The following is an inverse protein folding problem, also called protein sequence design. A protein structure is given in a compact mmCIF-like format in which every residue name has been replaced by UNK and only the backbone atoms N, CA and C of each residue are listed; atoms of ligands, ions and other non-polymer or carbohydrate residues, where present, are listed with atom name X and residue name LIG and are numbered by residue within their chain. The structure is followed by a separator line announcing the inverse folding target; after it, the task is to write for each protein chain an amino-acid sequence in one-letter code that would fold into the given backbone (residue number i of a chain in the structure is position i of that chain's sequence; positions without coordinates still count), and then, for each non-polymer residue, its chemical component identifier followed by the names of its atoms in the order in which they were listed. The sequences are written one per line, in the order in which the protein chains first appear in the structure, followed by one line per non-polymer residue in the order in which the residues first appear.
data_IF_346438074685
#
_entry.id   IF_346438074685
#
_cell.length_a   1.000
_cell.length_b   1.000
_cell.length_c   1.000
_cell.angle_alpha   90.00
_cell.angle_beta   90.00
_cell.angle_gamma   90.00
#
_symmetry.space_group_name_H-M   'P 1'
#
loop_
_entity.id
_entity.type
_entity.pdbx_description
1 polymer ?
#
# COMPACT_ATOMS: atom_id res chain seq x y z
N UNK A 1 33.81 -20.67 58.58
CA UNK A 1 32.65 -21.28 57.28
C UNK A 1 33.03 -19.86 56.51
N UNK A 2 33.59 -19.90 55.07
CA UNK A 2 33.70 -19.25 53.95
C UNK A 2 32.64 -19.40 52.92
N UNK A 3 31.90 -18.38 52.48
CA UNK A 3 30.75 -17.87 51.54
C UNK A 3 31.58 -17.48 50.18
N UNK A 4 31.78 -18.67 49.06
CA UNK A 4 32.04 -18.68 48.12
C UNK A 4 30.97 -17.42 47.57
N UNK A 5 31.02 -16.43 46.93
CA UNK A 5 30.16 -15.56 46.00
C UNK A 5 30.63 -16.15 44.61
N UNK A 6 29.96 -17.12 43.91
CA UNK A 6 30.07 -17.10 42.53
C UNK A 6 29.34 -15.90 42.24
N UNK A 7 30.06 -15.25 41.62
CA UNK A 7 29.79 -14.01 40.20
C UNK A 7 29.36 -14.91 39.00
N UNK A 8 27.84 -14.73 38.61
CA UNK A 8 27.10 -15.44 37.14
C UNK A 8 28.13 -13.85 36.57
N UNK A 9 28.65 -14.45 35.77
CA UNK A 9 29.13 -13.56 34.57
C UNK A 9 28.47 -14.05 33.12
N UNK A 10 27.02 -13.26 32.84
CA UNK A 10 26.77 -12.88 31.69
C UNK A 10 27.18 -12.59 30.52
N UNK A 11 28.06 -13.45 29.83
CA UNK A 11 28.58 -13.26 28.58
C UNK A 11 27.57 -12.82 27.89
N UNK A 12 27.29 -11.90 27.67
CA UNK A 12 26.16 -11.26 26.27
C UNK A 12 27.09 -11.57 25.32
N UNK A 13 26.89 -12.72 24.61
CA UNK A 13 27.37 -13.23 23.09
C UNK A 13 26.96 -12.24 22.29
N UNK A 14 28.06 -11.51 22.17
CA UNK A 14 28.17 -10.59 20.91
C UNK A 14 28.38 -11.15 19.39
N UNK A 15 28.68 -12.31 19.38
CA UNK A 15 29.59 -13.05 18.35
C UNK A 15 28.01 -13.35 17.12
N UNK A 16 26.56 -13.48 17.88
CA UNK A 16 25.66 -14.23 17.47
C UNK A 16 25.11 -13.26 16.37
N UNK A 17 25.18 -11.63 16.38
CA UNK A 17 25.24 -10.58 15.01
C UNK A 17 26.48 -10.84 13.76
N UNK A 18 27.49 -11.22 14.15
CA UNK A 18 28.31 -11.09 13.46
C UNK A 18 28.23 -12.23 12.03
N UNK A 19 27.65 -13.11 12.30
CA UNK A 19 27.38 -14.34 11.49
C UNK A 19 26.22 -14.49 11.00
N UNK A 20 25.26 -13.37 11.42
CA UNK A 20 24.07 -13.56 10.26
C UNK A 20 24.23 -12.23 9.05
N UNK A 21 24.64 -11.27 9.41
CA UNK A 21 25.18 -10.01 8.34
C UNK A 21 26.66 -9.94 8.02
N UNK A 22 26.78 -9.17 6.85
CA UNK A 22 28.06 -9.24 6.32
C UNK A 22 28.41 -7.97 7.03
N UNK A 23 29.87 -7.65 8.21
CA UNK A 23 30.40 -6.82 8.72
C UNK A 23 30.19 -5.17 7.76
N UNK A 24 29.95 -4.66 6.85
CA UNK A 24 29.72 -3.73 5.94
C UNK A 24 28.39 -3.65 6.50
N UNK A 25 26.72 -4.43 6.88
CA UNK A 25 25.69 -4.13 7.33
C UNK A 25 25.96 -4.23 8.80
N UNK A 26 26.86 -4.76 9.60
CA UNK A 26 26.73 -4.79 10.64
C UNK A 26 26.61 -3.07 11.48
N UNK A 27 27.58 -2.19 11.08
CA UNK A 27 27.71 -0.88 12.05
C UNK A 27 26.12 -0.09 11.41
N UNK A 28 25.19 -0.84 9.99
CA UNK A 28 24.33 -0.05 10.02
C UNK A 28 23.16 -0.09 10.81
N UNK A 29 23.24 -1.62 11.03
CA UNK A 29 22.05 -2.56 12.20
C UNK A 29 22.73 -1.43 13.80
N UNK A 30 23.79 -1.32 14.40
CA UNK A 30 23.88 -1.46 15.34
C UNK A 30 23.76 0.72 15.45
N UNK A 31 23.90 1.05 14.12
CA UNK A 31 23.55 2.30 14.25
C UNK A 31 21.94 2.63 14.24
N UNK A 32 21.06 1.98 13.79
CA UNK A 32 19.75 1.80 13.95
C UNK A 32 19.22 1.62 15.42
N UNK A 33 19.96 0.44 15.60
CA UNK A 33 19.41 0.06 17.34
C UNK A 33 19.38 1.12 18.14
N UNK A 34 20.62 1.58 18.11
CA UNK A 34 21.56 2.73 18.82
C UNK A 34 20.05 4.16 18.66
N UNK A 35 19.78 4.75 17.83
CA UNK A 35 18.53 5.48 16.96
C UNK A 35 17.48 5.19 17.46
N UNK A 36 17.22 4.04 17.56
CA UNK A 36 15.84 3.23 18.03
C UNK A 36 16.13 3.30 19.47
N UNK A 37 16.84 3.50 20.27
CA UNK A 37 16.60 3.59 21.85
C UNK A 37 17.06 5.11 21.90
N UNK A 38 17.92 5.66 21.56
CA UNK A 38 17.80 7.45 21.55
C UNK A 38 16.71 7.78 21.35
N UNK A 39 15.87 8.01 20.19
CA UNK A 39 14.98 8.66 19.20
C UNK A 39 13.63 7.76 20.12
N UNK A 40 13.60 7.20 20.67
CA UNK A 40 12.11 6.27 20.79
C UNK A 40 12.11 5.21 21.82
N UNK A 41 13.51 5.57 22.72
CA UNK A 41 13.06 4.95 24.55
C UNK A 41 13.22 3.35 24.16
N UNK A 42 13.62 2.90 22.84
CA UNK A 42 13.41 1.27 23.12
C UNK A 42 14.68 0.55 24.17
N UNK A 43 14.50 -0.51 24.31
CA UNK A 43 15.36 -1.07 25.82
C UNK A 43 16.29 -1.57 24.10
N UNK A 44 17.77 -1.33 24.62
CA UNK A 44 18.42 -1.95 23.96
C UNK A 44 18.61 -3.49 23.98
N UNK A 45 18.61 -4.15 25.16
CA UNK A 45 18.54 -5.93 25.28
C UNK A 45 17.41 -6.33 24.47
N UNK A 46 16.10 -5.48 24.94
CA UNK A 46 15.16 -5.82 23.75
C UNK A 46 15.30 -6.16 22.36
N UNK A 47 15.77 -4.76 21.54
CA UNK A 47 15.89 -4.72 20.38
C UNK A 47 17.10 -6.07 19.94
N UNK A 48 18.45 -6.20 20.46
CA UNK A 48 18.65 -6.70 19.93
C UNK A 48 18.87 -8.84 20.15
N UNK A 49 17.93 -8.92 21.15
CA UNK A 49 17.00 -10.02 21.11
C UNK A 49 15.90 -10.10 19.94
N UNK A 50 15.27 -9.24 20.04
CA UNK A 50 14.54 -9.82 18.30
C UNK A 50 15.69 -9.88 17.26
N UNK A 51 16.40 -8.73 16.78
CA UNK A 51 17.33 -9.02 16.08
C UNK A 51 17.87 -10.45 15.61
N UNK A 52 18.43 -10.61 17.23
CA UNK A 52 19.50 -12.43 16.91
C UNK A 52 18.25 -12.93 16.35
N UNK A 53 17.05 -13.03 16.64
CA UNK A 53 15.93 -14.39 16.11
C UNK A 53 15.70 -13.97 14.94
N UNK A 54 16.35 -13.13 13.88
CA UNK A 54 16.25 -12.94 12.54
C UNK A 54 17.60 -13.65 11.80
N UNK A 55 17.14 -14.94 11.11
CA UNK A 55 18.28 -15.51 9.82
C UNK A 55 17.78 -14.89 8.70
N UNK A 56 19.29 -14.25 8.06
CA UNK A 56 18.91 -13.78 6.79
C UNK A 56 19.79 -14.77 5.90
N UNK A 57 18.76 -15.88 5.21
CA UNK A 57 19.43 -17.21 4.67
C UNK A 57 19.48 -16.41 2.97
N UNK A 58 20.34 -17.47 2.57
CA UNK A 58 20.99 -17.59 1.23
C UNK A 58 19.79 -17.35 0.39
N UNK A 59 18.35 -17.83 0.46
CA UNK A 59 17.04 -17.77 -0.23
C UNK A 59 16.71 -15.92 -0.19
N UNK A 60 17.10 -15.64 1.13
CA UNK A 60 16.58 -14.45 1.19
C UNK A 60 17.16 -13.02 0.53
N UNK A 61 18.68 -13.63 0.11
CA UNK A 61 19.37 -12.60 -1.37
C UNK A 61 18.83 -13.54 -2.74
N UNK A 62 18.15 -14.14 -2.95
CA UNK A 62 17.62 -14.71 -4.09
C UNK A 62 16.28 -13.88 -4.39
N UNK A 63 15.42 -13.50 -3.16
CA UNK A 63 14.21 -12.80 -2.37
C UNK A 63 14.43 -11.37 -3.20
N UNK A 64 16.01 -11.10 -2.48
CA UNK A 64 16.59 -10.04 -3.28
C UNK A 64 16.71 -8.68 -4.51
N UNK A 65 17.20 -10.32 -5.21
CA UNK A 65 17.55 -10.25 -6.76
C UNK A 65 16.61 -10.58 -7.67
N UNK A 66 15.61 -10.72 -7.08
CA UNK A 66 13.95 -10.59 -7.50
C UNK A 66 13.48 -9.53 -7.28
N UNK A 67 13.27 -8.86 -6.09
CA UNK A 67 12.81 -7.64 -6.36
C UNK A 67 13.46 -6.28 -6.66
N UNK A 68 14.77 -6.87 -6.84
CA UNK A 68 15.71 -5.64 -7.13
C UNK A 68 15.69 -6.06 -9.02
N UNK A 69 15.85 -7.21 -9.20
CA UNK A 69 15.65 -7.98 -10.79
C UNK A 69 14.19 -7.40 -11.31
N UNK A 70 13.18 -6.44 -10.82
CA UNK A 70 12.39 -6.25 -11.42
C UNK A 70 12.99 -5.05 -12.18
N UNK A 71 13.93 -5.00 -13.26
CA UNK A 71 14.03 -4.97 -14.87
C UNK A 71 12.71 -6.02 -14.97
N UNK A 72 11.56 -5.95 -15.06
CA UNK A 72 10.21 -6.33 -15.76
C UNK A 72 11.27 -6.12 -17.33
N UNK A 73 11.16 -7.08 -18.07
CA UNK A 73 11.27 -6.67 -19.63
C UNK A 73 10.78 -5.23 -19.51
N UNK A 74 11.09 -4.63 -20.31
CA UNK A 74 11.08 -2.79 -20.03
C UNK A 74 9.60 -2.78 -21.30
N UNK A 75 9.12 -4.19 -21.54
CA UNK A 75 7.24 -4.19 -21.84
C UNK A 75 6.64 -3.88 -20.48
N UNK A 76 6.24 -2.95 -20.31
CA UNK A 76 4.66 -2.73 -19.54
C UNK A 76 3.85 -3.95 -20.02
N UNK A 77 3.28 -4.77 -19.22
CA UNK A 77 1.85 -5.58 -18.81
C UNK A 77 0.92 -4.81 -19.72
N UNK A 78 0.70 -5.14 -21.18
CA UNK A 78 -1.24 -4.47 -21.35
C UNK A 78 -2.09 -4.27 -20.68
N UNK A 79 -2.72 -3.00 -20.73
CA UNK A 79 -3.64 -2.89 -19.95
C UNK A 79 -5.01 -4.39 -19.97
N UNK A 80 -4.98 -5.05 -20.99
CA UNK A 80 -5.78 -5.66 -20.99
C UNK A 80 -5.49 -6.85 -19.98
N UNK A 81 -4.17 -7.26 -20.62
CA UNK A 81 -3.39 -8.53 -19.37
C UNK A 81 -3.82 -7.92 -17.85
N UNK A 82 -3.37 -6.46 -17.47
CA UNK A 82 -3.40 -6.35 -16.42
C UNK A 82 -5.24 -6.50 -15.31
N UNK A 83 -5.58 -5.58 -16.49
CA UNK A 83 -7.21 -5.82 -16.15
C UNK A 83 -7.44 -7.07 -15.91
N UNK A 84 -7.01 -8.00 -16.90
CA UNK A 84 -7.79 -9.69 -16.40
C UNK A 84 -7.22 -10.20 -14.94
N UNK A 85 -6.57 -9.66 -14.72
CA UNK A 85 -6.21 -10.23 -12.87
C UNK A 85 -6.75 -9.79 -12.37
N UNK A 86 -6.83 -8.93 -12.56
CA UNK A 86 -7.87 -7.78 -11.24
C UNK A 86 -9.58 -8.11 -11.42
N UNK A 87 -9.92 -7.50 -12.60
CA UNK A 87 -11.56 -7.49 -13.15
C UNK A 87 -11.71 -8.82 -13.50
N UNK A 88 -12.23 -9.24 -12.54
CA UNK A 88 -12.88 -10.71 -13.25
C UNK A 88 -14.37 -11.12 -12.64
N UNK A 89 -15.36 -12.01 -12.87
CA UNK A 89 -16.68 -12.34 -12.26
C UNK A 89 -16.31 -13.01 -10.90
N UNK A 90 -15.18 -13.93 -10.54
CA UNK A 90 -15.18 -14.43 -8.95
C UNK A 90 -14.57 -13.79 -8.35
N UNK A 91 -14.36 -12.07 -8.59
CA UNK A 91 -13.55 -10.98 -7.64
C UNK A 91 -14.99 -10.64 -7.54
N UNK A 92 -15.70 -10.07 -8.57
CA UNK A 92 -16.99 -9.61 -8.16
C UNK A 92 -18.25 -9.85 -7.44
N UNK A 93 -18.19 -11.43 -8.10
CA UNK A 93 -19.33 -12.36 -6.95
C UNK A 93 -18.59 -12.01 -5.35
N UNK A 94 -17.36 -12.14 -4.95
CA UNK A 94 -16.67 -12.09 -3.61
C UNK A 94 -17.10 -11.03 -3.05
N UNK A 95 -16.58 -9.64 -3.99
CA UNK A 95 -17.06 -8.61 -3.45
C UNK A 95 -18.77 -8.33 -3.34
N UNK A 96 -19.35 -8.26 -3.65
CA UNK A 96 -20.89 -7.90 -3.35
C UNK A 96 -21.39 -8.86 -1.95
N UNK A 97 -20.91 -10.21 -2.33
CA UNK A 97 -20.76 -10.79 -0.85
C UNK A 97 -20.19 -10.33 0.36
N UNK A 98 -19.59 -9.60 -0.08
CA UNK A 98 -18.19 -8.71 1.03
C UNK A 98 -18.45 -7.66 1.38
N UNK A 99 -19.32 -6.52 0.43
CA UNK A 99 -20.20 -5.82 0.69
C UNK A 99 -21.92 -6.07 1.34
N UNK A 100 -22.38 -6.81 1.41
CA UNK A 100 -23.47 -7.43 1.67
C UNK A 100 -23.25 -7.44 3.42
N UNK A 101 -22.24 -8.06 3.53
CA UNK A 101 -21.95 -8.78 4.64
C UNK A 101 -20.96 -7.73 5.68
N UNK A 102 -20.56 -6.46 4.98
CA UNK A 102 -20.45 -5.55 5.88
C UNK A 102 -20.94 -3.86 5.54
N UNK A 103 -22.21 -4.38 5.11
CA UNK A 103 -22.96 -3.16 4.37
C UNK A 103 -22.73 -1.63 5.11
N UNK A 104 -23.04 -1.76 6.52
CA UNK A 104 -23.55 -0.61 7.26
C UNK A 104 -22.09 -0.22 7.88
N UNK A 105 -20.71 -0.57 7.85
CA UNK A 105 -19.30 0.15 8.23
C UNK A 105 -19.12 0.86 6.69
N UNK A 106 -19.46 0.08 5.47
CA UNK A 106 -19.37 0.69 4.56
C UNK A 106 -20.32 1.98 4.18
N UNK A 107 -20.82 2.13 4.28
CA UNK A 107 -22.12 3.13 4.88
C UNK A 107 -21.65 4.11 5.00
N UNK A 108 -21.44 3.72 6.90
CA UNK A 108 -20.45 4.63 7.41
C UNK A 108 -19.44 4.88 6.85
N UNK A 109 -18.40 4.36 6.07
CA UNK A 109 -17.18 5.04 5.87
C UNK A 109 -17.50 6.32 4.60
N UNK A 110 -18.73 5.77 3.46
CA UNK A 110 -18.74 6.95 2.44
C UNK A 110 -19.75 7.65 3.50
N UNK A 111 -20.27 8.04 4.07
CA UNK A 111 -20.85 9.04 4.86
C UNK A 111 -19.55 10.18 5.70
N UNK A 112 -18.76 9.02 6.44
CA UNK A 112 -17.85 10.42 6.84
C UNK A 112 -17.02 10.96 6.11
N UNK A 113 -16.27 10.21 5.07
CA UNK A 113 -15.21 10.24 4.53
C UNK A 113 -15.55 10.61 2.86
N UNK A 114 -16.62 10.46 2.54
CA UNK A 114 -17.15 10.61 1.27
C UNK A 114 -16.40 9.63 0.10
N UNK A 115 -16.28 8.81 0.58
CA UNK A 115 -15.57 7.75 -0.49
C UNK A 115 -16.26 6.80 -0.89
N UNK A 116 -17.07 6.11 -2.02
CA UNK A 116 -18.04 5.60 -2.37
C UNK A 116 -18.05 3.83 -1.93
N UNK A 117 -18.34 2.98 -1.67
CA UNK A 117 -18.49 2.26 -1.07
C UNK A 117 -17.98 0.84 -1.61
N UNK A 118 -18.08 1.12 -3.09
CA UNK A 118 -17.67 0.06 -3.87
C UNK A 118 -16.27 0.97 -4.24
N UNK A 119 -15.66 1.93 -3.98
CA UNK A 119 -14.06 2.03 -4.41
C UNK A 119 -13.41 1.48 -3.12
N UNK A 120 -14.15 1.64 -1.75
CA UNK A 120 -13.10 0.44 -0.89
C UNK A 120 -13.30 -0.87 -0.97
N UNK A 121 -14.57 -1.36 -1.31
CA UNK A 121 -14.34 -2.79 -1.73
C UNK A 121 -13.71 -2.97 -2.58
N UNK A 122 -14.02 -2.69 -3.61
CA UNK A 122 -12.41 -2.38 -5.07
C UNK A 122 -10.64 -2.38 -4.38
N UNK A 123 -10.37 -1.73 -3.77
CA UNK A 123 -9.54 -1.54 -3.05
C UNK A 123 -9.25 -2.94 -2.31
N UNK A 124 -9.73 -3.08 -1.75
CA UNK A 124 -9.90 -4.44 -0.22
C UNK A 124 -10.09 -5.89 -1.41
N UNK A 125 -10.85 -5.61 -2.59
CA UNK A 125 -10.59 -6.84 -3.79
C UNK A 125 -8.88 -7.19 -4.11
N UNK A 126 -8.87 -5.86 -4.84
CA UNK A 126 -7.32 -5.90 -5.58
C UNK A 126 -6.07 -6.39 -4.66
N UNK A 127 -6.11 -5.77 -2.94
CA UNK A 127 -5.21 -5.86 -1.82
C UNK A 127 -4.89 -7.46 -1.73
N UNK A 128 -6.26 -8.27 -1.36
CA UNK A 128 -6.27 -9.19 -0.65
C UNK A 128 -6.89 -10.00 -0.95
N UNK A 129 -7.62 -9.86 -2.04
CA UNK A 129 -9.23 -11.04 -2.22
C UNK A 129 -9.87 -10.51 -0.88
N UNK A 130 -10.25 -9.74 -0.78
CA UNK A 130 -11.59 -9.53 0.54
C UNK A 130 -11.08 -10.18 2.25
N UNK A 131 -9.49 -9.82 2.24
CA UNK A 131 -8.90 -10.73 3.10
C UNK A 131 -8.52 -12.05 3.51
N UNK A 132 -8.95 -12.75 2.40
CA UNK A 132 -7.92 -14.12 2.03
C UNK A 132 -6.41 -14.36 1.47
N UNK A 133 -5.86 -12.98 1.36
CA UNK A 133 -4.75 -13.39 1.21
C UNK A 133 -3.90 -11.50 1.58
N UNK A 134 -3.29 -11.78 2.84
CA UNK A 134 -2.63 -10.66 3.18
C UNK A 134 -1.27 -11.39 3.50
N UNK A 135 -0.65 -11.59 3.04
CA UNK A 135 0.76 -12.26 2.59
C UNK A 135 1.09 -13.11 3.40
N UNK A 136 2.43 -13.76 3.72
CA UNK A 136 2.71 -14.92 4.38
C UNK A 136 4.56 -14.66 4.55
N UNK A 137 4.88 -13.95 4.57
CA UNK A 137 6.08 -13.35 4.77
C UNK A 137 6.50 -12.63 6.22
N UNK A 138 7.21 -13.33 6.82
CA UNK A 138 8.17 -12.78 8.54
C UNK A 138 8.06 -11.26 7.80
N UNK A 139 7.34 -9.98 8.42
CA UNK A 139 7.09 -8.68 7.68
C UNK A 139 8.60 -8.29 8.48
N UNK A 140 9.02 -8.44 10.05
CA UNK A 140 10.39 -8.14 10.86
C UNK A 140 11.19 -8.44 9.60
N UNK A 141 11.68 -9.66 9.28
CA UNK A 141 12.69 -10.57 8.42
C UNK A 141 12.65 -9.91 7.18
N UNK A 142 11.12 -9.44 6.23
CA UNK A 142 12.01 -8.87 5.03
C UNK A 142 11.73 -7.01 4.50
N UNK A 143 11.47 -6.41 6.25
CA UNK A 143 12.43 -4.79 6.21
C UNK A 143 13.56 -5.34 6.87
N UNK A 144 14.21 -5.84 7.63
CA UNK A 144 15.82 -5.84 7.92
C UNK A 144 16.12 -6.60 6.35
N UNK A 145 15.98 -7.34 5.57
CA UNK A 145 16.35 -7.50 4.98
C UNK A 145 16.88 -6.43 3.71
N UNK A 146 15.30 -5.87 3.47
CA UNK A 146 15.40 -4.83 2.91
C UNK A 146 16.53 -3.47 3.43
N UNK A 147 16.31 -3.20 4.58
CA UNK A 147 16.68 -2.13 5.17
C UNK A 147 18.39 -2.16 5.32
N UNK A 148 18.59 -3.41 4.99
CA UNK A 148 19.97 -3.44 5.57
C UNK A 148 21.14 -4.66 4.19
N UNK A 149 20.45 -5.04 3.26
CA UNK A 149 20.40 -5.64 2.08
C UNK A 149 21.08 -4.63 1.14
N UNK A 150 20.88 -5.33 -0.47
CA UNK A 150 21.48 -4.15 -1.47
C UNK A 150 20.19 -3.50 -2.16
N UNK A 151 19.24 -3.52 -1.35
CA UNK A 151 17.87 -2.22 -2.21
C UNK A 151 18.71 -1.36 -2.48
N UNK A 152 18.07 -0.66 -3.94
CA UNK A 152 18.34 0.62 -4.16
C UNK A 152 17.36 1.24 -2.67
N UNK A 153 16.37 0.78 -2.12
CA UNK A 153 15.17 1.84 -1.41
C UNK A 153 15.66 1.41 0.02
N UNK A 154 16.82 1.51 0.42
CA UNK A 154 17.16 0.92 1.83
C UNK A 154 16.63 2.18 2.47
N UNK A 155 16.87 3.41 2.48
CA UNK A 155 16.76 4.00 3.13
C UNK A 155 15.21 4.47 3.74
N UNK A 156 14.44 4.07 2.47
CA UNK A 156 12.91 3.80 2.78
C UNK A 156 12.87 2.86 3.49
N UNK A 157 13.24 1.74 3.67
CA UNK A 157 13.04 0.66 4.20
C UNK A 157 13.31 0.67 5.42
N UNK A 158 14.42 1.28 5.87
CA UNK A 158 15.12 1.43 7.17
C UNK A 158 13.78 2.20 8.07
N UNK A 159 13.20 3.46 7.67
CA UNK A 159 11.79 4.11 7.94
C UNK A 159 10.64 3.41 7.86
N UNK A 160 10.68 2.49 7.41
CA UNK A 160 9.30 1.23 7.38
C UNK A 160 9.87 0.27 8.39
N UNK A 161 11.10 -0.01 8.35
CA UNK A 161 11.37 -0.77 9.92
C UNK A 161 11.38 -0.22 11.71
N UNK A 162 11.48 0.97 10.98
CA UNK A 162 11.29 2.08 11.98
C UNK A 162 10.07 2.28 12.56
N UNK A 163 9.08 2.40 11.81
CA UNK A 163 8.07 2.36 11.99
C UNK A 163 7.05 1.35 11.72
N UNK A 164 7.54 -0.13 11.74
CA UNK A 164 7.09 -1.61 11.94
C UNK A 164 7.13 -1.35 13.47
N UNK A 165 8.24 -1.24 13.90
CA UNK A 165 8.82 -1.53 15.69
C UNK A 165 8.18 -0.76 16.17
N UNK A 166 7.52 0.65 15.56
CA UNK A 166 7.28 1.49 16.72
C UNK A 166 5.18 1.17 16.42
N UNK A 167 4.60 0.24 15.44
CA UNK A 167 3.36 -0.14 15.46
C UNK A 167 3.27 -1.19 16.16
N UNK A 168 4.77 -1.94 16.05
CA UNK A 168 4.32 -2.80 16.74
C UNK A 168 4.14 -3.02 18.82
N UNK A 169 4.90 -1.95 18.92
CA UNK A 169 4.46 -1.14 20.58
C UNK A 169 3.77 -0.74 20.91
N UNK A 170 3.21 0.27 19.79
CA UNK A 170 1.95 1.15 20.40
C UNK A 170 0.76 -0.10 20.22
N UNK A 171 0.83 -0.88 19.38
CA UNK A 171 -0.31 -2.40 19.57
C UNK A 171 -0.61 -3.57 20.61
N UNK A 172 0.74 -3.78 21.09
CA UNK A 172 1.32 -4.74 21.41
C UNK A 172 1.22 -5.81 20.71
N UNK A 173 1.71 -5.70 19.59
CA UNK A 173 1.92 -7.11 18.70
C UNK A 173 2.74 -7.32 18.67
N UNK A 174 3.14 -9.05 18.34
CA UNK A 174 4.42 -9.45 18.86
C UNK A 174 5.14 -8.97 17.13
N UNK A 175 6.14 -8.36 17.42
CA UNK A 175 7.07 -8.41 15.97
C UNK A 175 7.11 -9.36 14.64
N UNK A 176 7.71 -10.21 15.68
CA UNK A 176 8.26 -11.81 15.28
C UNK A 176 7.32 -12.58 14.89
N UNK A 177 6.09 -12.28 14.92
CA UNK A 177 4.62 -13.13 14.72
C UNK A 177 4.06 -12.93 13.39
N UNK A 178 3.90 -11.11 12.95
CA UNK A 178 2.93 -10.38 12.56
C UNK A 178 3.98 -10.86 10.61
N UNK A 179 3.11 -11.30 9.81
CA UNK A 179 3.02 -11.65 8.57
C UNK A 179 2.61 -10.60 7.68
N UNK A 180 3.26 -10.20 6.32
CA UNK A 180 2.83 -9.22 5.52
C UNK A 180 3.08 -9.90 3.84
N UNK A 181 3.24 -8.96 2.96
CA UNK A 181 3.54 -8.84 1.55
C UNK A 181 5.30 -8.68 1.57
N UNK A 182 5.63 -9.30 0.07
CA UNK A 182 7.46 -10.04 -0.09
C UNK A 182 7.68 -8.15 0.12
N UNK A 183 7.47 -7.09 0.41
CA UNK A 183 7.14 -5.40 0.40
C UNK A 183 6.91 -5.03 1.85
N UNK A 184 6.52 -5.96 2.74
CA UNK A 184 6.04 -5.35 4.03
C UNK A 184 4.80 -5.15 4.39
N UNK A 185 4.31 -4.90 3.50
CA UNK A 185 2.75 -4.48 3.61
C UNK A 185 1.90 -5.48 4.82
N UNK A 186 0.60 -4.57 5.15
CA UNK A 186 0.14 -5.68 6.54
C UNK A 186 -1.61 -5.50 6.21
N UNK A 187 -1.91 -6.32 6.72
CA UNK A 187 -3.50 -6.58 7.03
C UNK A 187 -4.17 -6.78 5.81
N UNK A 188 -5.69 -6.51 5.70
CA UNK A 188 -6.39 -6.40 5.19
C UNK A 188 -6.19 -5.23 3.28
N UNK A 189 -6.10 -4.03 4.27
CA UNK A 189 -5.63 -2.65 3.51
C UNK A 189 -4.18 -2.81 2.85
N UNK A 190 -3.39 -3.69 2.79
CA UNK A 190 -1.60 -3.66 2.64
C UNK A 190 -1.08 -2.79 2.76
N UNK A 191 -1.33 -1.76 4.11
CA UNK A 191 -0.70 -0.75 4.45
C UNK A 191 1.02 -0.95 4.68
N UNK A 192 1.70 -0.17 4.09
CA UNK A 192 3.02 0.08 4.97
C UNK A 192 2.97 0.20 5.98
N UNK A 193 4.61 0.09 7.04
CA UNK A 193 4.18 0.16 8.58
C UNK A 193 4.00 1.59 8.75
N UNK A 194 4.57 2.89 8.04
CA UNK A 194 4.21 3.88 8.50
C UNK A 194 2.70 4.60 7.69
N UNK A 195 2.33 3.81 6.80
CA UNK A 195 0.71 4.13 6.36
C UNK A 195 -0.33 3.54 7.20
N UNK A 196 0.22 2.38 7.55
CA UNK A 196 -0.52 1.67 8.91
C UNK A 196 -0.27 2.59 9.93
N UNK A 197 0.28 3.15 10.97
CA UNK A 197 0.56 4.25 11.91
C UNK A 197 -0.16 5.94 11.76
N UNK A 198 -0.04 6.48 10.30
CA UNK A 198 -0.64 7.63 10.20
C UNK A 198 -2.17 7.59 9.30
N UNK A 199 -2.76 6.16 8.83
CA UNK A 199 -3.83 6.38 8.42
C UNK A 199 -5.01 5.54 8.89
N UNK A 200 -4.87 4.20 9.52
CA UNK A 200 -5.70 3.38 10.17
C UNK A 200 -5.93 4.41 11.07
N UNK A 201 -7.39 3.42 11.21
CA UNK A 201 -8.35 3.96 12.47
C UNK A 201 -9.07 3.21 12.93
N UNK A 202 -8.93 3.15 14.63
CA UNK A 202 -10.57 2.25 15.20
C UNK A 202 -11.97 2.65 14.86
N UNK A 203 -12.64 2.25 14.12
CA UNK A 203 -13.48 2.22 12.99
C UNK A 203 -14.92 1.87 13.58
N UNK A 204 -14.73 1.20 14.77
CA UNK A 204 -16.05 0.83 15.24
C UNK A 204 -15.54 0.77 16.90
N UNK A 205 -14.78 1.56 16.80
CA UNK A 205 -14.65 1.83 18.47
C UNK A 205 -14.32 1.25 19.20
N UNK A 206 -13.79 -0.08 18.94
CA UNK A 206 -13.17 -1.56 20.80
C UNK A 206 -11.80 -0.98 21.13
N UNK A 207 -11.93 0.47 20.64
CA UNK A 207 -10.26 1.13 21.16
C UNK A 207 -9.04 0.28 21.17
N UNK A 208 -8.71 -0.55 19.55
CA UNK A 208 -8.18 -0.85 18.96
C UNK A 208 -7.99 -0.51 17.42
N UNK A 209 -6.98 -0.55 16.75
CA UNK A 209 -6.76 -0.80 15.21
C UNK A 209 -6.37 -2.37 14.67
N UNK A 210 -6.87 -2.66 14.45
CA UNK A 210 -6.38 -4.11 14.07
C UNK A 210 -6.87 -4.42 12.20
N UNK A 211 -5.83 -3.75 11.93
CA UNK A 211 -5.93 -4.29 10.13
C UNK A 211 -5.97 -5.61 9.86
N UNK A 212 -5.39 -6.54 10.50
CA UNK A 212 -5.37 -8.22 10.45
C UNK A 212 -6.66 -8.87 10.65
N UNK A 213 -7.83 -8.36 11.26
CA UNK A 213 -8.60 -9.20 11.84
C UNK A 213 -9.77 -8.24 11.95
N UNK A 214 -10.07 -7.08 11.77
CA UNK A 214 -11.03 -6.21 12.16
C UNK A 214 -11.45 -5.65 10.53
N UNK A 215 -12.37 -6.36 9.88
CA UNK A 215 -12.64 -5.77 9.04
C UNK A 215 -13.59 -4.13 9.00
N UNK A 216 -14.06 -3.73 9.77
CA UNK A 216 -14.34 -2.53 9.78
C UNK A 216 -13.13 -1.31 10.06
N UNK A 217 -12.30 -1.72 11.20
CA UNK A 217 -10.59 -0.71 10.58
C UNK A 217 -10.31 -0.62 9.36
N UNK A 218 -10.24 -2.28 8.47
CA UNK A 218 -9.72 -1.89 7.21
C UNK A 218 -10.92 -1.17 6.14
N UNK A 219 -12.11 -1.50 6.17
CA UNK A 219 -12.78 -0.30 5.86
C UNK A 219 -12.63 1.46 5.58
N UNK A 220 -12.49 1.59 7.06
CA UNK A 220 -12.53 2.84 7.61
C UNK A 220 -11.26 3.50 7.51
N UNK A 221 -9.98 2.59 7.55
CA UNK A 221 -8.54 3.09 7.15
C UNK A 221 -8.85 3.45 5.34
N UNK A 222 -9.17 2.34 4.93
CA UNK A 222 -9.08 2.62 3.42
C UNK A 222 -9.59 4.15 2.79
N UNK A 223 -11.18 4.07 3.53
CA UNK A 223 -11.86 5.45 3.21
C UNK A 223 -10.83 6.84 4.07
N UNK A 224 -10.34 6.47 4.69
CA UNK A 224 -9.17 8.04 5.92
C UNK A 224 -7.86 8.06 4.96
N UNK A 225 -7.74 7.15 4.18
CA UNK A 225 -6.58 6.73 3.75
C UNK A 225 -6.77 7.82 2.64
N UNK A 226 -8.08 7.78 1.52
CA UNK A 226 -8.43 8.49 0.29
C UNK A 226 -8.82 10.05 0.50
N UNK A 227 -9.32 10.33 2.04
CA UNK A 227 -9.99 11.03 2.04
C UNK A 227 -8.72 12.17 2.65
N UNK A 228 -7.75 11.53 3.43
CA UNK A 228 -6.02 12.62 3.36
C UNK A 228 -5.33 12.59 2.30
N UNK A 229 -5.58 11.95 0.99
CA UNK A 229 -5.31 12.75 -0.17
C UNK A 229 -5.93 13.08 -0.87
N UNK A 230 -6.97 13.76 0.08
CA UNK A 230 -8.00 14.95 -0.69
C UNK A 230 -9.24 14.39 -1.43
N UNK A 231 -9.84 12.74 -1.30
CA UNK A 231 -10.71 12.84 -1.54
C UNK A 231 -11.91 13.45 -2.29
N UNK A 232 -12.66 13.70 -2.99
CA UNK A 232 -13.56 14.93 -3.37
C UNK A 232 -15.32 14.06 -3.83
N UNK A 233 -16.01 14.06 -2.66
CA UNK A 233 -17.22 13.77 -2.38
C UNK A 233 -18.07 13.58 -3.83
N UNK A 234 -18.45 12.84 -4.12
CA UNK A 234 -19.19 13.04 -5.75
C UNK A 234 -18.80 13.43 -6.74
N UNK A 235 -17.28 13.64 -6.45
CA UNK A 235 -16.48 13.85 -8.18
C UNK A 235 -16.04 12.96 -8.64
N UNK A 236 -15.88 13.03 -10.00
CA UNK A 236 -15.40 12.19 -11.24
C UNK A 236 -14.27 11.33 -10.75
N UNK A 237 -13.86 10.10 -11.32
CA UNK A 237 -12.82 9.31 -11.44
C UNK A 237 -12.08 9.46 -12.75
N UNK A 238 -12.72 9.18 -13.73
CA UNK A 238 -12.41 9.18 -14.91
C UNK A 238 -13.71 8.85 -16.23
N UNK A 239 -13.32 9.50 -17.37
CA UNK A 239 -14.26 9.00 -18.91
C UNK A 239 -12.85 8.97 -19.84
N UNK A 240 -13.45 7.96 -20.58
CA UNK A 240 -12.51 7.59 -21.65
C UNK A 240 -12.71 9.02 -22.88
N UNK A 241 -11.69 8.73 -23.61
CA UNK A 241 -11.75 10.06 -24.39
C UNK A 241 -10.60 10.52 -25.48
N UNK A 242 -10.84 10.83 -26.88
CA UNK A 242 -10.15 10.73 -27.50
C UNK A 242 -9.65 12.18 -28.22
N UNK A 243 -8.40 12.02 -28.35
CA UNK A 243 -6.93 13.14 -28.55
C UNK A 243 -6.39 12.92 -29.92
N UNK A 244 -6.40 14.32 -30.61
CA UNK A 244 -6.51 14.01 -31.86
C UNK A 244 -4.81 13.75 -31.61
N UNK A 245 -4.02 13.72 -33.32
CA UNK A 245 -2.44 13.82 -33.13
C UNK A 245 -1.53 14.98 -32.46
N UNK A 246 -1.85 15.98 -32.96
CA UNK A 246 -1.62 17.35 -32.43
C UNK A 246 -2.02 17.46 -30.73
N UNK A 247 -2.57 16.49 -30.37
CA UNK A 247 -2.86 16.95 -28.96
C UNK A 247 -2.28 15.27 -28.28
N UNK A 248 -1.60 14.65 -28.46
CA UNK A 248 -1.07 13.35 -27.90
C UNK A 248 0.36 13.86 -27.02
N UNK A 249 0.36 15.18 -27.35
CA UNK A 249 1.96 15.41 -26.17
C UNK A 249 1.16 16.00 -25.00
N UNK A 250 0.03 15.66 -24.80
CA UNK A 250 -0.81 16.29 -23.84
C UNK A 250 -0.87 14.77 -22.63
N UNK A 251 -0.36 13.94 -23.40
CA UNK A 251 -0.58 12.83 -22.67
C UNK A 251 0.49 12.61 -21.55
N UNK A 252 0.39 12.05 -20.04
CA UNK A 252 1.67 12.23 -19.16
C UNK A 252 1.92 10.16 -19.32
N UNK A 253 2.96 9.40 -19.98
CA UNK A 253 2.83 8.12 -19.71
C UNK A 253 3.64 8.21 -18.22
N UNK A 254 3.98 8.98 -16.95
CA UNK A 254 3.82 8.67 -15.79
C UNK A 254 2.26 9.07 -15.03
N UNK A 255 2.39 8.87 -13.38
CA UNK A 255 1.30 9.27 -13.09
C UNK A 255 0.80 10.95 -13.33
N UNK A 256 -0.12 11.15 -13.78
CA UNK A 256 -0.67 12.47 -14.00
C UNK A 256 -1.35 13.07 -13.28
N UNK A 257 -0.48 14.01 -12.33
CA UNK A 257 -1.63 14.59 -11.24
C UNK A 257 -2.41 15.72 -12.37
N UNK A 258 -3.91 16.10 -11.56
CA UNK A 258 -4.35 17.13 -12.33
C UNK A 258 -4.44 18.22 -11.85
N UNK A 259 -3.76 19.39 -12.68
CA UNK A 259 -3.02 20.63 -12.38
C UNK A 259 -3.42 21.67 -13.05
N UNK A 260 -4.22 21.34 -14.15
CA UNK A 260 -4.61 22.68 -15.13
C UNK A 260 -6.08 21.94 -15.40
N UNK A 261 -6.89 23.04 -15.24
CA UNK A 261 -8.25 22.82 -15.61
C UNK A 261 -9.28 22.86 -16.64
N UNK A 262 -10.10 23.10 -16.96
CA UNK A 262 -11.49 22.36 -17.94
C UNK A 262 -11.20 23.53 -18.90
N UNK A 263 -11.60 24.55 -18.01
CA UNK A 263 -11.09 26.15 -19.16
C UNK A 263 -9.73 25.78 -20.18
N UNK A 264 -8.70 25.72 -19.51
CA UNK A 264 -7.16 25.98 -19.83
C UNK A 264 -7.35 24.66 -20.95
N UNK A 265 -8.09 23.63 -20.97
CA UNK A 265 -8.06 22.24 -21.82
C UNK A 265 -8.70 22.82 -23.27
N UNK A 266 -9.85 23.84 -23.03
CA UNK A 266 -10.60 24.00 -23.91
C UNK A 266 -10.19 25.20 -24.77
N UNK A 267 -9.67 26.24 -24.08
CA UNK A 267 -8.51 27.22 -24.71
C UNK A 267 -7.36 26.48 -25.80
N UNK A 268 -6.64 25.00 -25.61
CA UNK A 268 -6.18 24.22 -26.45
C UNK A 268 -6.75 24.02 -27.21
N UNK A 269 -8.00 24.03 -27.66
CA UNK A 269 -8.73 22.95 -28.47
C UNK A 269 -9.60 21.67 -28.16
N UNK A 270 -9.30 21.68 -26.87
CA UNK A 270 -9.89 20.30 -26.27
C UNK A 270 -11.29 20.07 -26.38
N UNK A 271 -11.83 18.96 -27.05
CA UNK A 271 -13.33 19.12 -26.57
C UNK A 271 -13.40 18.21 -25.01
N UNK A 272 -13.85 19.22 -24.05
CA UNK A 272 -13.78 18.86 -22.50
C UNK A 272 -15.47 18.99 -22.78
N UNK A 273 -16.07 18.04 -22.50
CA UNK A 273 -17.75 17.61 -21.70
C UNK A 273 -18.43 19.01 -20.72
N UNK A 274 -18.95 19.81 -21.80
CA UNK A 274 -19.68 20.82 -20.87
C UNK A 274 -20.08 20.68 -19.92
N UNK A 275 -20.48 19.56 -19.34
CA UNK A 275 -21.33 19.64 -18.04
C UNK A 275 -19.77 19.30 -16.57
N UNK A 276 -18.69 19.72 -16.99
CA UNK A 276 -17.53 19.36 -16.54
C UNK A 276 -17.18 21.18 -16.28
N UNK A 277 -17.12 21.79 -15.07
CA UNK A 277 -17.59 22.71 -14.41
C UNK A 277 -15.46 23.40 -14.88
N UNK A 278 -15.58 24.87 -15.25
CA UNK A 278 -14.24 24.99 -15.93
C UNK A 278 -13.37 25.18 -15.11
N UNK A 279 -13.79 25.34 -14.03
CA UNK A 279 -12.43 25.31 -12.65
C UNK A 279 -11.97 23.81 -12.13
N UNK A 280 -12.38 22.99 -12.58
CA UNK A 280 -12.44 21.51 -12.42
C UNK A 280 -10.92 21.14 -12.84
N UNK A 281 -9.93 20.49 -12.19
CA UNK A 281 -8.50 20.07 -12.62
C UNK A 281 -8.95 18.87 -13.33
N UNK A 282 -8.34 18.89 -14.56
CA UNK A 282 -7.98 17.35 -15.69
C UNK A 282 -6.25 16.88 -16.01
N UNK A 283 -6.44 15.47 -16.14
CA UNK A 283 -4.77 15.34 -16.52
C UNK A 283 -5.73 14.23 -17.67
N UNK A 284 -4.48 13.66 -18.53
CA UNK A 284 -4.96 13.01 -19.68
C UNK A 284 -3.49 11.59 -19.45
N UNK A 285 -3.94 10.34 -19.52
CA UNK A 285 -3.49 9.19 -19.29
C UNK A 285 -3.32 8.44 -20.86
N UNK A 286 -2.71 7.71 -20.80
CA UNK A 286 -3.05 6.43 -21.94
C UNK A 286 -2.73 5.16 -21.34
N UNK A 287 -3.26 4.34 -21.39
CA UNK A 287 -3.16 2.96 -21.07
C UNK A 287 -3.25 2.06 -22.66
N UNK A 288 -1.97 1.27 -22.67
CA UNK A 288 -1.48 0.55 -24.17
C UNK A 288 -2.05 -0.98 -23.82
N UNK A 289 -2.65 -1.08 -24.34
CA UNK A 289 -2.98 -2.96 -25.15
C UNK A 289 -2.37 -3.26 -26.20
N UNK A 290 -2.12 -4.70 -26.76
CA UNK A 290 -1.38 -5.18 -27.43
C UNK A 290 -1.53 -4.65 -28.69
N UNK A 291 -2.85 -4.17 -29.30
CA UNK A 291 -3.75 -3.97 -30.47
C UNK A 291 -3.77 -2.68 -30.39
N UNK A 292 -4.28 -1.89 -29.02
CA UNK A 292 -5.32 -0.42 -29.00
C UNK A 292 -4.41 0.00 -27.87
N UNK A 293 -5.02 1.24 -28.13
CA UNK A 293 -4.48 2.27 -26.91
C UNK A 293 -6.10 3.22 -26.70
N UNK A 294 -6.16 3.50 -25.45
CA UNK A 294 -7.13 3.71 -24.40
C UNK A 294 -6.72 5.58 -23.83
N UNK A 295 -7.45 6.48 -24.40
CA UNK A 295 -6.69 7.83 -23.87
C UNK A 295 -8.04 7.75 -23.00
N UNK A 296 -7.75 8.45 -21.59
CA UNK A 296 -8.88 8.62 -20.16
C UNK A 296 -8.28 9.91 -19.88
N UNK A 297 -9.53 10.70 -19.63
CA UNK A 297 -9.57 11.84 -19.19
C UNK A 297 -10.04 11.07 -17.67
N UNK A 298 -8.60 12.13 -16.96
CA UNK A 298 -8.99 11.91 -14.96
C UNK A 298 -9.02 13.31 -14.42
N UNK A 299 -9.70 13.03 -12.70
CA UNK A 299 -9.73 13.86 -12.14
C UNK A 299 -9.23 13.91 -11.04
N UNK A 300 -9.51 14.52 -10.02
CA UNK A 300 -8.60 14.57 -8.90
C UNK A 300 -8.62 12.50 -8.31
N UNK A 301 -9.74 12.15 -8.15
CA UNK A 301 -10.08 11.26 -7.56
C UNK A 301 -9.26 9.76 -8.26
N UNK A 302 -8.80 9.95 -8.89
CA UNK A 302 -7.94 9.01 -9.82
C UNK A 302 -6.71 8.90 -9.55
N UNK A 303 -6.17 10.20 -9.54
CA UNK A 303 -5.34 10.87 -9.05
C UNK A 303 -4.96 10.24 -7.05
N UNK A 304 -5.95 10.15 -6.36
CA UNK A 304 -6.01 9.74 -4.77
C UNK A 304 -5.74 8.06 -5.23
N UNK A 305 -6.20 7.33 -5.71
CA UNK A 305 -6.57 6.30 -6.23
C UNK A 305 -4.87 5.92 -6.25
N UNK A 306 -3.96 6.31 -7.29
CA UNK A 306 -2.79 6.45 -7.38
C UNK A 306 -1.84 6.75 -5.91
N UNK A 307 -1.94 7.11 -5.55
CA UNK A 307 -1.78 7.37 -3.65
C UNK A 307 -1.13 5.79 -3.09
N UNK A 308 -2.09 5.66 -3.59
CA UNK A 308 -2.84 3.99 -2.72
C UNK A 308 -1.34 2.77 -3.54
N UNK A 309 -1.42 2.98 -4.59
CA UNK A 309 -0.50 2.61 -5.34
C UNK A 309 0.05 2.98 -7.00
N UNK A 310 1.28 3.57 -6.63
CA UNK A 310 1.83 4.66 -7.51
C UNK A 310 1.97 3.97 -9.26
N UNK A 311 0.91 3.40 -9.36
CA UNK A 311 0.47 3.06 -10.94
C UNK A 311 -1.18 3.69 -11.46
N UNK A 312 -0.74 3.89 -12.69
CA UNK A 312 -2.23 4.07 -13.51
C UNK A 312 -3.14 3.05 -13.94
N UNK A 313 -2.46 1.67 -14.08
CA UNK A 313 -3.15 0.49 -14.31
C UNK A 313 -4.16 -0.14 -13.19
N UNK A 314 -2.88 0.54 -11.68
CA UNK A 314 -3.61 0.14 -10.82
C UNK A 314 -4.89 0.67 -10.27
N UNK A 315 -4.66 2.67 -10.62
CA UNK A 315 -6.21 3.22 -10.60
C UNK A 315 -7.47 2.76 -11.22
N UNK A 316 -6.34 2.27 -12.70
CA UNK A 316 -8.12 2.15 -13.28
C UNK A 316 -8.53 0.64 -13.02
N UNK A 317 -7.88 -0.63 -12.94
CA UNK A 317 -8.41 -1.57 -12.18
C UNK A 317 -9.16 -1.27 -11.18
N UNK A 318 -8.99 -0.31 -9.89
CA UNK A 318 -9.68 -0.12 -9.06
C UNK A 318 -10.85 0.41 -9.45
N UNK A 319 -11.20 1.47 -10.36
CA UNK A 319 -12.24 2.01 -10.93
C UNK A 319 -12.79 1.29 -11.28
N UNK A 320 -12.73 0.55 -12.53
CA UNK A 320 -13.38 -0.52 -13.37
C UNK A 320 -14.03 -1.54 -12.62
N UNK A 321 -13.31 -2.20 -11.55
CA UNK A 321 -13.73 -3.03 -10.60
C UNK A 321 -14.78 -2.25 -9.48
N UNK A 322 -14.84 -1.27 -9.49
CA UNK A 322 -15.66 -0.77 -8.12
C UNK A 322 -16.77 0.02 -9.49
N UNK A 323 -16.91 0.10 -10.46
CA UNK A 323 -17.91 -0.14 -11.41
C UNK A 323 -18.79 -1.20 -11.42
N UNK A 324 -17.96 -2.48 -11.79
CA UNK A 324 -18.23 -3.79 -11.95
C UNK A 324 -19.34 -4.18 -10.06
N UNK A 325 -18.68 -3.90 -9.57
CA UNK A 325 -19.52 -4.02 -8.06
C UNK A 325 -20.64 -3.56 -7.91
N UNK A 326 -20.82 -1.99 -8.21
CA UNK A 326 -21.56 -1.30 -7.38
C UNK A 326 -22.37 -1.86 -9.04
N UNK A 327 -22.59 -2.24 -10.37
CA UNK A 327 -23.85 -2.20 -10.95
C UNK A 327 -24.31 -3.59 -10.33
N UNK A 328 -23.55 -4.72 -10.07
CA UNK A 328 -23.84 -5.90 -9.81
C UNK A 328 -24.77 -6.04 -8.25
N UNK A 329 -24.23 -5.19 -7.11
CA UNK A 329 -24.61 -4.89 -6.13
C UNK A 329 -26.34 -4.64 -6.51
N UNK A 330 -26.28 -3.46 -7.24
CA UNK A 330 -27.60 -2.88 -7.87
C UNK A 330 -28.66 -4.07 -7.98
N UNK A 331 -27.78 -4.66 -8.81
CA UNK A 331 -28.74 -5.53 -9.60
C UNK A 331 -29.52 -6.64 -8.64
N UNK A 332 -29.02 -7.27 -7.37
CA UNK A 332 -29.17 -7.77 -6.74
C UNK A 332 -29.99 -7.72 -5.07
N UNK A 333 -29.87 -6.60 -5.30
CA UNK A 333 -31.35 -5.57 -4.36
C UNK A 333 -32.59 -5.66 -4.96
#
# INVERSE_FOLDING_TARGET
MKATLIALLLFVNTAVFAEVLPSTHFKSVQTFVNEMVQTHGFNKSELQFIFSKIQLTKVDKSMQKKTSTGTRSTEKMSWEKYRSIFVTEGRIDKGVIFWQNNKQALENAESKYGVPSAIIVAILGIETNYGKVQGKYPTLKTLIGKAFGTSSRRNFYQKELESFLLLARENTLPPLAIKGSSAGALGYAQFIPSSYRYYAVDFDNDFRVDLFNNTHDAIGSIANYLAEHNWQKDAEIAKVTELDKTQQSFIQEKISKPIKDAQYWRELGLEIDSTINDDVKLAFIRLHDDQSMQTWLTFWNFYAITRYNHDNHYAMAVYQLSEQLKQTFTSTI
#
